data_IF_777469017724
#
_entry.id   IF_777469017724
#
_cell.length_a   1.000
_cell.length_b   1.000
_cell.length_c   1.000
_cell.angle_alpha   90.00
_cell.angle_beta   90.00
_cell.angle_gamma   90.00
#
_symmetry.space_group_name_H-M   'P 1'
#
loop_
_entity.id
_entity.type
_entity.pdbx_description
1 polymer ?
#
# COMPACT_ATOMS: atom_id res chain seq x y z
N UNK A 1 -1.89 17.26 11.05
CA UNK A 1 -0.83 16.69 10.68
C UNK A 1 -0.40 15.09 10.36
N UNK A 2 -0.35 14.42 11.69
CA UNK A 2 0.11 13.20 11.94
C UNK A 2 -0.96 12.09 11.75
N UNK A 3 -1.87 12.05 11.40
CA UNK A 3 -2.89 11.22 10.70
C UNK A 3 -2.67 10.67 9.36
N UNK A 4 -2.15 11.49 8.38
CA UNK A 4 -1.72 10.96 7.06
C UNK A 4 -0.16 10.45 7.31
N UNK A 5 0.75 11.11 8.22
CA UNK A 5 1.94 10.10 8.51
C UNK A 5 1.39 8.96 9.38
N UNK A 6 1.09 8.66 9.77
CA UNK A 6 0.46 7.18 10.39
C UNK A 6 0.00 6.37 9.40
N UNK A 7 -0.89 6.95 8.99
CA UNK A 7 -1.38 5.87 7.48
C UNK A 7 -0.50 5.61 6.42
N UNK A 8 0.57 6.14 6.09
CA UNK A 8 2.00 6.37 5.23
C UNK A 8 3.06 5.35 5.98
N UNK A 9 2.98 5.09 7.21
CA UNK A 9 3.93 4.28 8.26
C UNK A 9 3.39 2.89 8.33
N UNK A 10 2.06 3.21 8.22
CA UNK A 10 1.09 1.91 8.12
C UNK A 10 1.45 1.10 6.25
N UNK A 11 1.30 1.84 5.43
CA UNK A 11 1.11 1.06 3.85
C UNK A 11 2.49 0.90 3.83
N UNK A 12 3.98 1.69 4.03
CA UNK A 12 4.98 1.24 4.22
C UNK A 12 5.47 -0.01 5.18
N UNK A 13 5.12 -0.40 6.51
CA UNK A 13 4.89 -1.42 7.09
C UNK A 13 4.21 -2.23 6.28
N UNK A 14 3.16 -2.38 5.74
CA UNK A 14 2.29 -3.49 4.86
C UNK A 14 3.11 -3.68 4.35
N UNK A 15 3.51 -2.93 3.12
CA UNK A 15 4.49 -3.10 1.65
C UNK A 15 5.48 -3.99 2.22
N UNK A 16 6.66 -3.63 2.92
CA UNK A 16 7.75 -4.19 3.66
C UNK A 16 7.24 -5.62 4.79
N UNK A 17 5.96 -5.88 5.16
CA UNK A 17 5.18 -7.29 5.46
C UNK A 17 5.30 -8.27 4.48
N UNK A 18 4.19 -7.82 2.93
CA UNK A 18 4.50 -8.73 1.66
C UNK A 18 5.11 -8.83 1.22
N UNK A 19 6.65 -8.11 1.34
CA UNK A 19 7.59 -8.08 0.70
C UNK A 19 9.05 -9.67 1.33
N UNK A 20 8.48 -9.19 2.57
CA UNK A 20 9.22 -10.35 3.34
C UNK A 20 9.00 -11.60 3.57
N UNK A 21 7.35 -11.87 4.06
CA UNK A 21 6.35 -12.71 4.46
C UNK A 21 5.59 -13.46 3.29
N UNK A 22 5.77 -13.07 1.86
CA UNK A 22 5.12 -13.51 0.95
C UNK A 22 5.85 -13.91 -0.41
N UNK A 23 5.57 -14.58 -1.52
CA UNK A 23 6.10 -14.27 -2.69
C UNK A 23 6.08 -12.89 -3.63
N UNK A 24 4.96 -12.15 -2.86
CA UNK A 24 4.99 -10.60 -3.44
C UNK A 24 5.70 -9.94 -3.63
N UNK A 25 6.18 -9.16 -4.85
CA UNK A 25 6.92 -8.09 -4.96
C UNK A 25 6.16 -6.58 -4.37
N UNK A 26 6.60 -5.93 -3.60
CA UNK A 26 5.87 -4.45 -3.26
C UNK A 26 7.05 -3.97 -3.45
N UNK A 27 6.38 -2.18 -4.32
CA UNK A 27 6.63 -1.17 -4.36
C UNK A 27 6.25 -0.29 -4.05
N UNK A 28 6.87 1.46 -3.01
CA UNK A 28 6.09 1.95 -2.76
C UNK A 28 7.20 3.25 -3.08
N UNK A 29 6.35 4.19 -3.35
CA UNK A 29 7.22 5.30 -3.94
C UNK A 29 6.42 6.78 -3.75
N UNK A 30 7.54 7.94 -3.44
CA UNK A 30 6.82 9.20 -3.20
C UNK A 30 7.84 9.82 -4.48
N UNK A 31 7.21 10.15 -5.82
CA UNK A 31 7.63 11.12 -6.71
C UNK A 31 7.57 12.82 -6.60
N UNK A 32 8.95 12.66 -6.14
CA UNK A 32 9.03 14.57 -5.89
C UNK A 32 8.94 15.43 -7.14
N UNK A 33 9.49 14.59 -8.69
CA UNK A 33 9.29 15.37 -9.92
C UNK A 33 7.85 15.33 -10.10
N UNK A 34 7.42 14.07 -10.25
CA UNK A 34 5.71 14.30 -10.82
C UNK A 34 5.00 14.66 -9.58
N UNK A 35 5.47 14.97 -8.70
CA UNK A 35 4.45 15.25 -7.10
C UNK A 35 3.40 14.08 -7.15
N UNK A 36 3.84 12.66 -6.96
CA UNK A 36 2.92 11.72 -6.89
C UNK A 36 3.14 10.91 -5.82
N UNK A 37 2.12 9.61 -5.91
CA UNK A 37 2.47 8.71 -4.73
C UNK A 37 1.76 7.55 -5.55
N UNK A 38 2.61 6.61 -5.35
CA UNK A 38 2.81 4.75 -5.77
C UNK A 38 2.65 3.85 -5.00
N UNK A 39 2.17 3.31 -5.35
CA UNK A 39 2.30 1.73 -4.91
C UNK A 39 1.68 0.86 -5.85
N UNK A 40 2.79 -0.09 -5.77
CA UNK A 40 2.05 -1.55 -6.80
C UNK A 40 3.12 -2.81 -6.02
N UNK A 41 1.63 -3.70 -5.81
CA UNK A 41 1.83 -5.02 -5.22
C UNK A 41 1.77 -5.78 -6.39
N UNK A 42 2.96 -6.71 -6.91
CA UNK A 42 2.96 -8.04 -8.02
C UNK A 42 3.25 -9.45 -7.42
N UNK A 43 2.28 -10.33 -7.77
CA UNK A 43 3.09 -12.21 -7.42
C UNK A 43 3.24 -12.21 -9.12
N UNK A 44 4.79 -12.48 -9.14
CA UNK A 44 5.48 -12.62 -10.07
C UNK A 44 4.90 -11.87 -11.14
N UNK A 45 4.64 -11.71 -12.14
CA UNK A 45 4.81 -10.91 -13.43
C UNK A 45 3.07 -9.95 -13.13
N UNK A 46 2.22 -10.83 -12.32
CA UNK A 46 0.67 -10.64 -12.77
C UNK A 46 0.42 -9.61 -11.14
N UNK A 47 -0.26 -8.58 -11.74
CA UNK A 47 -0.58 -6.97 -10.70
C UNK A 47 -1.59 -6.91 -9.84
N UNK A 48 -1.22 -7.42 -8.74
CA UNK A 48 -2.71 -7.75 -7.69
C UNK A 48 -3.36 -6.59 -7.25
N UNK A 49 -2.49 -5.47 -6.98
CA UNK A 49 -3.05 -4.13 -6.63
C UNK A 49 -1.74 -3.55 -6.93
N UNK A 50 -2.27 -2.22 -7.22
CA UNK A 50 -1.55 -0.59 -8.03
C UNK A 50 -2.35 0.36 -7.85
N UNK A 51 -1.84 1.41 -6.83
CA UNK A 51 -2.78 3.14 -6.61
C UNK A 51 -1.64 4.02 -7.18
N UNK A 52 -1.95 4.83 -8.19
CA UNK A 52 -1.72 6.03 -7.92
C UNK A 52 -1.83 7.35 -7.55
N UNK A 53 -1.56 8.40 -6.71
CA UNK A 53 -1.96 9.70 -6.27
C UNK A 53 -1.28 10.71 -7.23
N UNK A 54 -2.12 11.12 -8.13
CA UNK A 54 -1.49 12.34 -8.87
C UNK A 54 -1.69 13.91 -7.72
N UNK A 55 -1.03 15.13 -8.13
CA UNK A 55 -1.38 16.25 -7.18
C UNK A 55 -0.78 16.08 -5.97
N UNK A 56 0.16 15.23 -5.35
CA UNK A 56 -0.14 14.69 -4.53
C UNK A 56 -0.29 15.63 -3.16
N UNK A 57 0.62 17.07 -3.63
CA UNK A 57 0.71 17.80 -2.18
C UNK A 57 -0.48 19.42 -3.02
N UNK A 58 -1.30 18.84 -3.42
CA UNK A 58 -1.76 19.77 -3.72
C UNK A 58 -3.05 19.35 -3.26
N UNK A 59 -3.40 17.95 -3.10
CA UNK A 59 -4.80 17.72 -2.84
C UNK A 59 -5.15 17.44 -1.41
N UNK A 60 -6.82 17.78 -1.41
CA UNK A 60 -7.07 18.37 -0.16
C UNK A 60 -6.88 17.60 1.11
N UNK A 61 -6.82 17.65 2.28
CA UNK A 61 -5.80 16.81 3.63
C UNK A 61 -7.00 15.57 3.52
N UNK A 62 -7.98 16.01 3.55
CA UNK A 62 -9.69 15.22 3.96
C UNK A 62 -9.60 13.79 3.02
N UNK A 63 -9.72 14.13 1.92
CA UNK A 63 -9.60 13.08 0.32
C UNK A 63 -8.48 12.00 0.14
N UNK A 64 -7.06 12.71 0.33
CA UNK A 64 -6.22 12.26 0.62
C UNK A 64 -6.27 11.07 1.83
N UNK A 65 -6.82 11.71 2.93
CA UNK A 65 -6.89 11.00 4.04
C UNK A 65 -7.28 9.59 3.91
N UNK A 66 -8.94 9.75 3.03
CA UNK A 66 -9.75 8.58 2.48
C UNK A 66 -8.95 7.48 1.60
N UNK A 67 -7.99 8.57 0.93
CA UNK A 67 -7.48 7.53 -0.21
C UNK A 67 -6.17 6.66 0.69
N UNK A 68 -5.65 7.53 1.38
CA UNK A 68 -4.46 6.40 1.90
C UNK A 68 -4.90 5.42 2.89
N UNK A 69 -6.27 5.43 3.58
CA UNK A 69 -7.37 4.78 4.73
C UNK A 69 -7.73 3.28 3.57
N UNK A 70 -7.88 4.11 2.23
CA UNK A 70 -8.37 3.17 0.93
C UNK A 70 -7.29 1.87 0.59
N UNK A 71 -6.13 2.28 0.61
CA UNK A 71 -5.02 1.86 0.29
C UNK A 71 -4.51 0.65 1.71
N UNK A 72 -4.38 1.56 2.76
CA UNK A 72 -4.33 0.25 4.24
C UNK A 72 -5.05 -0.22 4.50
N UNK A 73 -6.31 -0.08 4.21
CA UNK A 73 -7.59 -1.03 4.37
C UNK A 73 -7.48 -2.64 2.82
N UNK A 74 -6.97 -2.13 1.83
CA UNK A 74 -6.80 -3.20 0.71
C UNK A 74 -5.67 -3.65 0.98
N UNK A 75 -4.61 -3.19 1.71
CA UNK A 75 -3.23 -4.02 1.83
C UNK A 75 -3.61 -5.09 3.44
N UNK A 76 -4.35 -4.62 4.35
CA UNK A 76 -4.95 -5.55 5.26
C UNK A 76 -5.55 -6.75 4.80
N UNK A 77 -6.54 -6.31 3.62
CA UNK A 77 -7.11 -7.39 3.54
C UNK A 77 -6.12 -8.63 1.98
N UNK A 78 -5.26 -8.27 1.51
CA UNK A 78 -4.48 -9.05 0.69
C UNK A 78 -3.41 -9.65 1.67
N UNK A 79 -2.99 -9.49 2.99
CA UNK A 79 -2.75 -10.05 3.94
C UNK A 79 -3.51 -10.74 4.89
N UNK A 80 -4.05 -10.37 4.96
CA UNK A 80 -5.28 -11.64 5.84
C UNK A 80 -5.78 -12.80 4.91
N UNK A 81 -6.02 -12.53 3.57
CA UNK A 81 -6.20 -13.52 2.73
C UNK A 81 -4.82 -14.64 2.64
N UNK A 82 -3.17 -13.92 2.71
CA UNK A 82 -1.94 -14.86 2.89
C UNK A 82 -2.09 -15.29 4.19
N UNK A 83 -2.50 -14.76 4.93
CA UNK A 83 -2.09 -15.27 6.54
C UNK A 83 -3.51 -16.75 6.79
N UNK A 84 -4.87 -16.60 5.70
CA UNK A 84 -5.44 -17.49 6.07
C UNK A 84 -5.36 -18.92 5.22
N UNK A 85 -4.37 -18.70 3.65
CA UNK A 85 -3.79 -19.66 3.40
C UNK A 85 -2.54 -20.26 3.55
N UNK A 86 -1.97 -19.83 4.68
CA UNK A 86 -0.70 -20.25 5.78
C UNK A 86 -1.60 -21.12 6.80
N UNK A 87 -2.70 -20.96 7.43
CA UNK A 87 -3.39 -21.48 8.10
C UNK A 87 -3.73 -22.58 7.32
N UNK A 88 -4.37 -22.60 6.33
CA UNK A 88 -4.85 -24.08 5.88
C UNK A 88 -4.14 -24.89 5.62
N UNK A 89 -3.08 -24.59 4.93
CA UNK A 89 -1.74 -25.44 4.65
C UNK A 89 -0.44 -25.95 5.56
N UNK A 90 -1.42 -25.74 6.72
CA UNK A 90 -0.26 -26.09 8.30
C UNK A 90 -1.33 -27.29 8.67
#
# INVERSE_FOLDING_TARGET
>A
MDKNLALFTQINSLSYWLLTESNFKSSVALDANDDSFFISIKDGLESIYKHHIEDFSKKDTRFLRIELSSIVSHLLQIKRTIQDQHRQAS
#
